data_IF_921841042631
#
_entry.id   IF_921841042631
#
_cell.length_a   1.000
_cell.length_b   1.000
_cell.length_c   1.000
_cell.angle_alpha   90.00
_cell.angle_beta   90.00
_cell.angle_gamma   90.00
#
_symmetry.space_group_name_H-M   'P 1'
#
loop_
_entity.id
_entity.type
_entity.pdbx_description
1 polymer ?
#
# COMPACT_ATOMS: atom_id res chain seq x y z
N UNK A 1 7.46 -6.64 -1.81
CA UNK A 1 7.54 -5.35 -3.19
C UNK A 1 8.16 -3.79 -2.20
N UNK A 2 7.39 -3.40 -1.36
CA UNK A 2 7.85 -2.07 -0.80
C UNK A 2 9.51 -2.15 -0.42
N UNK A 3 9.82 -3.36 0.12
CA UNK A 3 11.43 -3.28 0.32
C UNK A 3 12.19 -3.32 -0.81
N UNK A 4 11.50 -3.63 -2.12
CA UNK A 4 12.52 -3.48 -3.28
C UNK A 4 12.30 -2.29 -3.63
N UNK A 5 11.72 -1.16 -3.54
CA UNK A 5 11.76 0.28 -3.18
C UNK A 5 12.36 0.86 -2.83
N UNK A 6 12.37 0.38 -1.33
CA UNK A 6 13.76 1.00 -0.47
C UNK A 6 14.81 0.62 -0.52
N UNK A 7 15.00 -0.62 -1.21
CA UNK A 7 16.72 -0.78 -1.37
C UNK A 7 17.03 -0.66 -2.98
N UNK A 8 16.09 -0.31 -3.59
CA UNK A 8 16.43 0.32 -4.82
C UNK A 8 16.97 -0.24 -5.98
N UNK A 9 15.70 -1.67 -5.72
CA UNK A 9 15.70 -2.77 -6.88
C UNK A 9 14.63 -2.54 -7.88
N UNK A 10 13.62 -2.08 -6.96
CA UNK A 10 12.64 -1.93 -8.04
C UNK A 10 12.40 0.04 -8.20
N UNK A 11 11.88 0.59 -9.46
CA UNK A 11 11.60 1.72 -10.14
C UNK A 11 10.74 2.21 -10.57
N UNK A 12 10.19 3.32 -10.94
CA UNK A 12 9.13 3.80 -11.71
C UNK A 12 9.88 4.85 -12.37
N UNK A 13 9.20 4.13 -13.96
CA UNK A 13 9.61 4.93 -14.83
C UNK A 13 8.86 6.52 -15.06
N UNK A 14 10.14 7.64 -15.79
CA UNK A 14 9.35 8.61 -15.82
C UNK A 14 7.51 8.44 -16.55
N UNK A 15 7.77 7.93 -17.97
CA UNK A 15 6.78 8.06 -19.20
C UNK A 15 4.95 7.40 -18.14
N UNK A 16 5.66 6.67 -16.43
CA UNK A 16 4.54 6.14 -15.94
C UNK A 16 3.04 7.91 -15.55
N UNK A 17 2.00 7.85 -15.76
CA UNK A 17 1.31 8.79 -14.77
C UNK A 17 1.67 8.96 -13.44
N UNK A 18 0.79 10.19 -13.40
CA UNK A 18 0.89 10.61 -12.24
C UNK A 18 0.25 10.01 -10.88
N UNK A 19 0.32 10.07 -9.23
CA UNK A 19 -0.44 9.56 -8.71
C UNK A 19 -1.85 9.94 -8.95
N UNK A 20 -2.87 9.22 -9.42
CA UNK A 20 -4.42 10.21 -9.26
C UNK A 20 -5.24 9.24 -8.41
N UNK A 21 -4.94 8.05 -7.70
CA UNK A 21 -5.85 7.46 -6.92
C UNK A 21 -6.73 8.10 -6.13
N UNK A 22 -7.65 8.18 -5.75
CA UNK A 22 -8.23 8.93 -4.78
C UNK A 22 -8.36 8.05 -3.28
N UNK A 23 -8.93 8.71 -2.19
CA UNK A 23 -9.19 8.07 -1.23
C UNK A 23 -10.17 6.77 -1.14
N UNK A 24 -11.01 6.76 -2.00
CA UNK A 24 -12.10 5.68 -1.73
C UNK A 24 -11.61 4.89 -2.59
N UNK A 25 -10.42 5.08 -3.95
CA UNK A 25 -9.28 3.70 -4.26
C UNK A 25 -8.46 3.14 -3.35
N UNK A 26 -7.99 3.75 -2.22
CA UNK A 26 -7.26 3.32 -1.30
C UNK A 26 -7.91 2.52 -0.42
N UNK A 27 -9.11 3.06 0.27
CA UNK A 27 -10.16 2.43 0.84
C UNK A 27 -10.61 0.70 0.27
N UNK A 28 -10.90 0.99 -1.40
CA UNK A 28 -11.20 -0.34 -2.08
C UNK A 28 -10.24 -1.34 -1.88
N UNK A 29 -8.90 -0.87 -2.06
CA UNK A 29 -7.94 -1.73 -2.11
C UNK A 29 -7.37 -2.57 -1.03
N UNK A 30 -7.53 -1.87 0.54
CA UNK A 30 -7.83 -2.31 1.59
C UNK A 30 -7.95 -3.19 2.05
N UNK A 31 -9.79 -2.94 1.87
CA UNK A 31 -10.92 -3.70 1.80
C UNK A 31 -10.73 -5.15 1.31
N UNK A 32 -9.97 -4.82 0.10
CA UNK A 32 -9.76 -5.89 -0.97
C UNK A 32 -8.73 -6.74 -0.56
N UNK A 33 -7.60 -6.08 0.15
CA UNK A 33 -6.90 -7.28 1.04
C UNK A 33 -6.95 -7.35 2.16
N UNK A 34 -7.79 -6.78 3.14
CA UNK A 34 -8.09 -7.44 4.18
C UNK A 34 -9.28 -8.73 4.03
N UNK A 35 -10.14 -8.74 2.89
CA UNK A 35 -11.08 -9.74 2.52
C UNK A 35 -9.62 -10.74 1.53
N UNK A 36 -9.05 -10.58 1.70
CA UNK A 36 -7.90 -11.46 0.52
C UNK A 36 -8.26 -11.57 -0.71
N UNK A 37 -9.23 -10.56 -1.68
CA UNK A 37 -9.75 -10.85 -2.67
C UNK A 37 -8.64 -10.04 -3.62
N UNK A 38 -8.69 -10.74 -4.81
CA UNK A 38 -7.38 -10.84 -5.84
C UNK A 38 -7.46 -9.11 -6.15
N UNK A 39 -6.12 -8.22 -6.31
CA UNK A 39 -6.01 -6.92 -6.53
C UNK A 39 -5.55 -6.58 -7.97
N UNK A 40 -5.13 -7.75 -8.59
CA UNK A 40 -4.32 -7.78 -9.74
C UNK A 40 -3.13 -7.83 -9.81
N UNK A 41 -2.02 -8.02 -10.82
CA UNK A 41 -1.19 -8.17 -11.17
C UNK A 41 -0.13 -7.34 -10.78
N UNK A 42 0.91 -7.20 -10.65
CA UNK A 42 2.11 -6.04 -10.93
C UNK A 42 2.79 -6.57 -12.51
N UNK A 43 3.20 -5.79 -13.47
CA UNK A 43 3.73 -6.21 -14.47
C UNK A 43 5.47 -5.39 -14.10
N UNK A 44 6.36 -5.95 -14.18
CA UNK A 44 7.59 -5.37 -14.00
C UNK A 44 8.48 -5.84 -15.58
N UNK A 45 9.78 -5.17 -15.64
CA UNK A 45 10.70 -5.19 -16.56
C UNK A 45 12.25 -5.57 -16.03
N UNK A 46 13.06 -6.53 -15.83
CA UNK A 46 14.29 -6.85 -15.75
C UNK A 46 15.03 -5.89 -16.77
N UNK A 47 16.52 -5.05 -16.18
CA UNK A 47 17.29 -4.16 -17.32
C UNK A 47 18.40 -3.92 -16.21
N UNK A 48 18.98 -3.99 -17.42
CA UNK A 48 20.64 -3.15 -16.90
C UNK A 48 20.39 -1.47 -17.28
N UNK A 49 20.05 -1.04 -18.31
CA UNK A 49 19.46 0.02 -18.69
C UNK A 49 18.29 0.63 -18.74
N UNK A 50 17.86 1.06 -17.67
CA UNK A 50 16.64 1.84 -17.18
C UNK A 50 16.49 2.85 -18.02
N UNK A 51 15.24 3.11 -18.50
CA UNK A 51 14.45 4.18 -19.14
C UNK A 51 15.06 5.98 -17.74
N UNK A 52 14.55 6.87 -18.04
CA UNK A 52 14.44 7.62 -17.16
C UNK A 52 13.40 7.64 -16.38
N UNK A 53 13.85 7.69 -15.11
CA UNK A 53 13.36 7.38 -13.84
C UNK A 53 12.23 8.60 -13.48
N UNK A 54 11.43 8.03 -12.86
CA UNK A 54 10.51 9.05 -11.66
C UNK A 54 11.32 9.13 -10.47
N UNK A 55 11.29 10.81 -10.44
CA UNK A 55 11.67 11.35 -8.74
C UNK A 55 12.88 11.69 -8.35
N UNK A 56 13.76 11.82 -7.82
CA UNK A 56 15.00 11.72 -7.55
C UNK A 56 15.84 10.89 -7.63
N UNK A 57 15.01 9.69 -7.27
CA UNK A 57 15.72 7.91 -7.41
C UNK A 57 17.11 7.86 -8.89
N UNK A 58 18.37 7.72 -8.75
CA UNK A 58 18.89 7.65 -9.81
C UNK A 58 19.64 6.09 -9.34
N UNK A 59 19.62 5.30 -10.67
CA UNK A 59 20.14 4.31 -10.86
C UNK A 59 21.41 4.39 -11.18
N UNK A 60 22.20 3.26 -10.36
CA UNK A 60 23.71 3.20 -10.21
C UNK A 60 23.91 2.29 -11.11
N UNK A 61 24.94 2.50 -12.38
CA UNK A 61 25.00 0.85 -12.87
C UNK A 61 25.84 -0.13 -12.23
N UNK A 62 26.72 0.16 -11.42
CA UNK A 62 27.60 -0.90 -10.30
C UNK A 62 26.11 -2.19 -9.75
N UNK A 63 25.26 -1.95 -9.70
CA UNK A 63 24.13 -2.30 -9.12
C UNK A 63 23.66 -3.56 -10.17
N UNK A 64 23.77 -3.52 -11.44
CA UNK A 64 23.75 -4.03 -12.43
C UNK A 64 22.10 -4.63 -12.88
N UNK A 65 21.22 -5.48 -12.96
CA UNK A 65 20.30 -5.43 -13.33
C UNK A 65 19.09 -5.08 -12.21
N UNK A 66 18.03 -4.08 -12.69
CA UNK A 66 17.14 -3.77 -11.62
C UNK A 66 15.52 -4.54 -12.63
N UNK A 67 14.68 -4.08 -11.35
CA UNK A 67 13.30 -4.30 -12.30
C UNK A 67 12.72 -2.74 -12.32
N UNK A 68 11.90 -2.43 -13.45
CA UNK A 68 10.98 -1.53 -13.57
C UNK A 68 9.54 -1.38 -13.94
N UNK A 69 8.90 -0.83 -12.27
CA UNK A 69 7.62 -1.29 -12.34
C UNK A 69 6.37 -0.19 -13.95
N UNK A 70 6.22 -1.39 -14.56
CA UNK A 70 5.25 -1.24 -16.00
C UNK A 70 3.57 -0.60 -15.57
N UNK A 71 3.36 -2.07 -14.84
CA UNK A 71 1.98 -1.84 -14.16
C UNK A 71 1.93 -1.90 -12.83
N UNK A 72 0.79 -1.83 -11.66
CA UNK A 72 0.42 -1.46 -10.52
C UNK A 72 1.08 -0.47 -9.44
N UNK A 73 1.74 0.83 -10.30
CA UNK A 73 2.14 1.95 -9.15
C UNK A 73 1.26 2.84 -8.69
N UNK A 74 -0.09 2.49 -9.15
CA UNK A 74 -0.70 3.26 -7.85
C UNK A 74 -1.33 2.29 -6.92
N UNK A 75 -1.58 0.90 -7.24
CA UNK A 75 -1.49 0.27 -6.14
C UNK A 75 0.22 0.14 -5.39
N UNK A 76 0.80 0.02 -5.85
CA UNK A 76 2.49 0.33 -5.02
C UNK A 76 2.64 1.51 -4.41
N UNK A 77 2.15 2.65 -4.29
CA UNK A 77 2.26 4.23 -4.12
C UNK A 77 1.11 4.22 -3.27
N UNK A 78 0.17 3.59 -3.16
CA UNK A 78 -1.08 3.68 -1.75
C UNK A 78 -0.20 2.82 -0.92
N UNK A 79 -0.29 1.54 -1.07
CA UNK A 79 0.77 0.89 -0.24
C UNK A 79 2.05 1.23 0.60
N UNK A 80 2.89 1.89 -0.25
CA UNK A 80 3.56 2.50 0.22
C UNK A 80 2.96 4.17 1.26
N UNK A 81 2.23 4.63 0.91
CA UNK A 81 2.13 5.85 1.94
C UNK A 81 1.34 5.59 2.96
N UNK A 82 0.25 4.26 2.83
CA UNK A 82 -0.27 3.66 4.16
C UNK A 82 0.95 2.48 4.94
N UNK A 83 1.52 1.85 4.51
CA UNK A 83 2.20 0.90 5.06
C UNK A 83 3.96 1.62 5.87
N UNK A 84 4.22 2.26 4.95
CA UNK A 84 5.55 3.63 5.82
C UNK A 84 4.96 4.17 5.92
N UNK A 85 3.98 5.16 6.12
CA UNK A 85 3.30 6.37 6.09
C UNK A 85 4.23 7.57 5.87
N UNK A 86 4.90 7.29 4.66
CA UNK A 86 5.56 8.25 4.27
C UNK A 86 5.29 8.26 3.05
N UNK A 87 6.37 8.93 2.03
CA UNK A 87 6.21 9.30 0.83
C UNK A 87 7.12 8.04 -0.13
N UNK A 88 6.55 7.93 -1.45
CA UNK A 88 7.70 6.83 -1.81
C UNK A 88 8.77 7.54 -2.17
N UNK A 89 9.59 6.96 -2.42
CA UNK A 89 10.99 7.91 -2.84
C UNK A 89 11.33 8.53 -4.36
N UNK A 90 9.75 8.12 -5.11
CA UNK A 90 9.57 8.37 -6.58
C UNK A 90 8.86 9.35 -6.91
N UNK A 91 8.22 10.33 -5.76
CA UNK A 91 7.73 11.34 -5.93
C UNK A 91 7.99 12.45 -4.18
N UNK A 92 7.83 13.75 -4.54
CA UNK A 92 7.17 14.68 -4.05
C UNK A 92 6.11 14.82 -2.94
N UNK A 93 6.10 15.60 -2.28
CA UNK A 93 4.48 16.00 -1.45
C UNK A 93 3.69 16.82 -2.43
N UNK A 94 4.40 17.73 -3.31
CA UNK A 94 3.71 17.99 -4.22
C UNK A 94 2.56 17.49 -5.30
N UNK A 95 3.59 16.45 -5.91
CA UNK A 95 2.67 15.52 -6.50
C UNK A 95 1.75 14.48 -5.92
N UNK A 96 1.83 14.59 -5.15
CA UNK A 96 0.52 13.58 -4.19
C UNK A 96 -0.50 14.64 -3.97
N UNK A 97 -1.28 14.61 -4.50
CA UNK A 97 -2.59 15.73 -4.38
C UNK A 97 -3.61 15.10 -3.30
N UNK A 98 -3.77 13.59 -3.42
CA UNK A 98 -4.60 13.02 -2.65
C UNK A 98 -3.75 12.43 -1.50
N UNK A 99 -3.52 12.65 -0.30
CA UNK A 99 -3.06 11.99 0.99
C UNK A 99 -3.90 10.76 1.28
N UNK A 100 -3.52 9.35 1.22
CA UNK A 100 -4.44 8.63 1.75
C UNK A 100 -3.81 8.15 2.88
N UNK A 101 -2.78 8.84 3.53
CA UNK A 101 -2.06 8.30 5.07
C UNK A 101 -3.28 8.40 6.07
N UNK A 102 -3.88 9.22 5.84
CA UNK A 102 -5.22 9.12 6.86
C UNK A 102 -6.14 8.33 6.93
N UNK A 103 -5.94 6.80 6.48
CA UNK A 103 -7.08 6.41 6.46
C UNK A 103 -7.24 5.56 8.15
N UNK A 104 -8.16 5.35 8.67
CA UNK A 104 -8.93 4.16 9.86
C UNK A 104 -9.56 3.48 9.54
N UNK A 105 -9.27 2.16 10.39
CA UNK A 105 -10.16 1.30 10.56
C UNK A 105 -10.95 0.96 12.17
N UNK A 106 -12.32 0.66 12.11
CA UNK A 106 -13.08 0.35 13.28
C UNK A 106 -12.35 -1.27 13.24
N UNK A 107 -11.89 -1.78 14.81
CA UNK A 107 -11.00 -2.70 14.84
C UNK A 107 -12.74 -3.82 15.70
N UNK A 108 -13.86 -3.16 15.29
CA UNK A 108 -14.94 -3.77 16.08
C UNK A 108 -15.65 -4.26 14.65
N UNK A 109 -16.08 -3.64 13.24
CA UNK A 109 -16.53 -3.83 12.49
C UNK A 109 -15.83 -4.01 11.28
N UNK A 110 -14.19 -3.53 10.83
CA UNK A 110 -13.35 -3.54 9.96
C UNK A 110 -14.28 -2.21 8.84
N UNK A 111 -15.04 -1.70 9.12
CA UNK A 111 -15.14 -0.62 8.40
C UNK A 111 -14.01 0.57 8.47
N UNK A 112 -13.64 1.13 7.31
CA UNK A 112 -12.69 1.37 6.75
C UNK A 112 -13.54 3.16 6.34
N UNK A 113 -12.45 4.36 6.61
CA UNK A 113 -12.97 5.60 7.17
C UNK A 113 -11.87 6.93 6.77
N UNK A 114 -12.04 7.70 6.53
CA UNK A 114 -10.92 8.89 6.82
C UNK A 114 -11.59 9.41 8.04
N UNK A 115 -10.51 10.24 8.87
CA UNK A 115 -11.00 10.62 10.09
C UNK A 115 -12.44 11.75 9.98
N UNK A 116 -13.34 10.92 11.03
CA UNK A 116 -14.73 11.89 11.13
C UNK A 116 -14.92 12.14 12.58
N UNK A 117 -14.30 13.55 13.21
CA UNK A 117 -14.44 14.17 14.66
C UNK A 117 -15.45 13.06 15.15
N UNK A 118 -16.65 13.15 15.00
CA UNK A 118 -17.90 13.10 15.58
C UNK A 118 -18.42 11.68 15.94
N UNK A 119 -17.40 10.45 14.95
CA UNK A 119 -17.00 9.37 15.02
C UNK A 119 -16.18 9.09 15.76
N UNK A 120 -14.60 9.44 15.61
CA UNK A 120 -13.42 8.58 16.17
C UNK A 120 -12.58 9.54 17.03
N UNK A 121 -13.07 10.86 17.43
CA UNK A 121 -12.45 11.64 18.42
C UNK A 121 -12.77 10.93 20.00
N UNK A 122 -11.50 10.09 20.69
CA UNK A 122 -11.67 9.48 21.92
C UNK A 122 -11.94 8.23 21.60
N UNK A 123 -12.45 7.69 20.34
CA UNK A 123 -13.45 6.28 20.10
C UNK A 123 -11.96 5.25 20.00
N UNK A 124 -11.76 4.57 21.06
CA UNK A 124 -10.76 3.52 20.73
C UNK A 124 -11.16 2.73 19.78
N UNK A 125 -11.78 1.91 19.12
CA UNK A 125 -12.16 1.25 17.94
C UNK A 125 -11.50 1.74 16.95
N UNK A 126 -11.75 3.18 16.63
CA UNK A 126 -10.59 3.52 15.36
C UNK A 126 -9.39 4.04 15.53
N UNK A 127 -8.73 3.06 14.67
CA UNK A 127 -7.27 2.93 15.05
C UNK A 127 -6.87 3.71 13.08
N UNK A 128 -5.51 4.01 13.41
CA UNK A 128 -5.04 4.97 12.34
C UNK A 128 -3.86 3.54 11.35
N UNK A 129 -4.88 2.89 10.05
CA UNK A 129 -4.54 2.03 9.36
C UNK A 129 -2.90 1.84 9.26
N UNK A 130 -1.94 3.41 9.16
CA UNK A 130 -0.41 2.94 9.42
C UNK A 130 -0.14 2.53 10.75
N UNK A 131 -0.68 3.23 11.95
CA UNK A 131 -0.47 2.92 13.29
C UNK A 131 -0.55 1.12 12.93
N UNK A 132 -1.73 0.52 12.88
CA UNK A 132 -1.66 -0.82 12.68
C UNK A 132 -0.16 -1.96 11.88
N UNK A 133 0.08 -1.12 10.72
CA UNK A 133 0.62 -1.35 10.43
C UNK A 133 2.43 -1.47 10.86
N UNK A 134 2.42 -0.43 11.47
CA UNK A 134 3.71 -0.23 12.00
C UNK A 134 3.81 -0.84 13.75
N UNK A 135 2.80 -1.45 13.93
CA UNK A 135 2.83 -2.17 15.23
C UNK A 135 2.92 -1.38 16.22
N UNK A 136 2.02 0.18 16.35
CA UNK A 136 1.78 0.83 17.78
C UNK A 136 0.57 0.66 18.38
N UNK A 137 -0.15 -0.22 17.46
CA UNK A 137 -1.23 -0.70 17.73
C UNK A 137 -2.04 -2.37 17.96
N UNK A 138 -1.91 -2.16 19.83
CA UNK A 138 -2.26 -3.49 19.94
C UNK A 138 -3.74 -3.72 20.78
N UNK A 139 -4.34 -5.08 19.75
CA UNK A 139 -5.48 -5.29 20.62
C UNK A 139 -6.03 -4.90 21.68
N UNK A 140 -5.54 -5.99 23.12
CA UNK A 140 -5.31 -5.48 24.37
C UNK A 140 -5.24 -4.10 24.80
N UNK A 141 -4.67 -3.53 24.24
CA UNK A 141 -4.66 -1.97 24.75
C UNK A 141 -5.81 -1.26 24.77
N UNK A 142 -6.70 -1.60 23.55
CA UNK A 142 -7.91 -0.91 22.75
C UNK A 142 -8.52 -0.85 23.92
N UNK A 143 -8.56 -2.93 24.13
CA UNK A 143 -9.49 -3.18 24.53
C UNK A 143 -9.25 -2.99 26.55
N UNK A 144 -8.28 -2.40 27.07
CA UNK A 144 -8.15 -1.71 28.05
C UNK A 144 -8.46 -0.46 28.52
N UNK A 145 -8.38 0.31 26.90
CA UNK A 145 -8.91 1.59 26.77
C UNK A 145 -10.63 1.37 26.95
N UNK A 146 -11.24 0.41 26.48
CA UNK A 146 -12.55 0.43 26.26
C UNK A 146 -13.15 -0.10 27.19
N UNK A 147 -12.88 -0.70 28.55
CA UNK A 147 -13.04 -1.07 29.26
C UNK A 147 -12.97 -0.17 30.43
N UNK A 148 -12.14 0.92 30.28
CA UNK A 148 -11.82 2.03 30.89
C UNK A 148 -13.28 2.79 30.90
N UNK A 149 -13.84 3.22 30.13
CA UNK A 149 -14.92 3.86 29.44
C UNK A 149 -16.33 3.34 29.55
N UNK A 150 -16.20 1.63 29.26
CA UNK A 150 -17.46 1.31 29.31
C UNK A 150 -17.71 0.10 30.15
N UNK A 151 -16.89 -0.16 30.93
CA UNK A 151 -17.02 -1.28 32.10
C UNK A 151 -16.79 -2.93 31.30
N UNK A 152 -16.71 -3.62 32.05
CA UNK A 152 -16.34 -4.61 31.64
C UNK A 152 -16.42 -4.94 29.91
N UNK A 153 -15.70 -5.62 29.21
CA UNK A 153 -15.49 -6.34 28.30
C UNK A 153 -15.75 -7.68 27.51
N UNK A 154 -17.10 -8.25 26.73
CA UNK A 154 -17.34 -9.41 26.70
C UNK A 154 -16.31 -9.83 26.08
N UNK A 155 -15.87 -11.65 26.33
CA UNK A 155 -14.76 -12.06 25.68
C UNK A 155 -15.01 -12.12 24.35
N UNK A 156 -16.15 -12.23 23.34
CA UNK A 156 -16.41 -12.45 22.03
C UNK A 156 -16.29 -11.24 21.14
N UNK A 157 -16.55 -10.01 22.16
CA UNK A 157 -15.78 -8.59 21.54
C UNK A 157 -13.93 -8.23 21.62
N UNK A 158 -13.62 -9.19 22.79
CA UNK A 158 -12.35 -8.94 22.79
C UNK A 158 -11.65 -9.95 21.70
N UNK A 159 -12.41 -10.50 21.20
CA UNK A 159 -11.57 -11.68 20.20
C UNK A 159 -11.73 -11.43 18.84
N UNK A 160 -12.82 -10.63 18.59
CA UNK A 160 -13.10 -10.01 17.67
C UNK A 160 -12.53 -8.91 17.02
N UNK A 161 -11.85 -7.76 17.96
CA UNK A 161 -11.04 -6.89 18.30
C UNK A 161 -9.81 -7.73 17.58
N UNK A 162 -9.17 -8.58 18.17
CA UNK A 162 -8.20 -8.78 17.89
C UNK A 162 -7.64 -9.69 16.54
N UNK A 163 -8.45 -10.44 16.11
CA UNK A 163 -9.12 -10.97 14.85
C UNK A 163 -9.41 -9.65 13.71
N UNK A 164 -9.81 -8.90 14.17
CA UNK A 164 -9.75 -7.69 13.39
C UNK A 164 -8.44 -7.29 13.05
N UNK A 165 -8.10 -7.05 14.21
CA UNK A 165 -6.01 -6.23 14.07
C UNK A 165 -5.17 -6.87 13.53
N UNK A 166 -5.45 -8.24 13.82
CA UNK A 166 -4.76 -9.49 13.10
C UNK A 166 -4.81 -8.98 11.35
N UNK A 167 -6.28 -9.14 11.18
CA UNK A 167 -6.65 -9.11 9.69
C UNK A 167 -6.11 -8.21 8.53
N UNK A 168 -5.83 -7.10 9.62
CA UNK A 168 -5.18 -5.60 8.97
C UNK A 168 -3.61 -5.54 9.17
N UNK A 169 -3.25 -6.47 9.82
CA UNK A 169 -1.64 -6.94 10.10
C UNK A 169 -1.74 -7.91 8.90
N UNK A 170 -2.13 -9.20 8.51
CA UNK A 170 -1.66 -9.66 8.12
C UNK A 170 -1.86 -9.32 6.03
N UNK A 171 -2.06 -8.33 6.15
CA UNK A 171 -1.85 -7.50 4.76
C UNK A 171 -0.30 -7.10 4.37
N UNK A 172 0.40 -7.28 5.10
CA UNK A 172 1.96 -7.37 5.57
C UNK A 172 2.09 -8.36 4.37
N UNK A 173 2.14 -9.68 5.04
CA UNK A 173 2.26 -11.04 4.45
C UNK A 173 1.09 -11.70 3.32
N UNK A 174 0.51 -10.35 2.46
CA UNK A 174 0.03 -10.76 1.42
C UNK A 174 1.39 -10.72 0.05
N UNK A 175 1.05 -12.16 -0.44
CA UNK A 175 2.29 -12.22 -1.87
C UNK A 175 0.95 -11.34 -3.02
N UNK A 176 2.02 -10.48 -4.11
CA UNK A 176 1.28 -9.87 -4.76
C UNK A 176 1.76 -10.15 -6.15
N UNK A 177 1.19 -11.17 -6.81
CA UNK A 177 1.40 -11.66 -8.18
C UNK A 177 2.49 -10.67 -9.23
N UNK A 178 3.07 -11.24 -9.32
CA UNK A 178 4.60 -10.34 -10.57
C UNK A 178 4.77 -11.12 -11.54
N UNK A 179 4.74 -10.65 -12.54
CA UNK A 179 4.99 -10.91 -14.43
C UNK A 179 6.21 -9.79 -14.25
N UNK A 180 6.95 -10.92 -14.60
CA UNK A 180 8.79 -10.03 -14.72
C UNK A 180 8.92 -10.41 -16.38
N UNK A 181 8.88 -9.20 -17.46
CA UNK A 181 9.42 -9.11 -18.62
C UNK A 181 10.87 -9.29 -18.85
N UNK A 182 11.64 -10.46 -19.14
CA UNK A 182 12.85 -10.84 -18.66
C UNK A 182 14.07 -10.00 -19.53
N UNK A 183 15.16 -9.33 -18.88
CA UNK A 183 16.08 -8.89 -19.28
C UNK A 183 16.43 -8.54 -20.86
N UNK A 184 16.06 -10.09 -21.54
CA UNK A 184 16.28 -10.06 -23.29
C UNK A 184 15.61 -9.14 -23.42
N UNK A 185 14.73 -8.84 -23.50
CA UNK A 185 13.54 -7.52 -24.10
C UNK A 185 14.13 -6.31 -24.47
N UNK A 186 13.49 -5.84 -25.44
CA UNK A 186 14.09 -4.22 -25.41
C UNK A 186 13.52 -3.02 -24.84
N UNK A 187 13.82 -1.83 -24.46
CA UNK A 187 12.60 -0.86 -24.21
C UNK A 187 11.56 -0.59 -24.77
N UNK A 188 11.96 -1.02 -26.10
CA UNK A 188 10.67 -1.09 -27.20
C UNK A 188 9.51 -2.23 -26.86
N UNK A 189 10.05 -3.04 -26.53
CA UNK A 189 9.14 -4.57 -26.07
C UNK A 189 8.43 -4.36 -24.96
N UNK A 190 9.58 -4.00 -24.43
CA UNK A 190 8.60 -3.52 -22.59
C UNK A 190 7.61 -2.40 -22.78
N UNK A 191 7.53 -1.47 -23.69
CA UNK A 191 6.25 -0.60 -23.60
C UNK A 191 5.66 -0.83 -24.43
N UNK A 192 5.76 -1.69 -25.66
CA UNK A 192 4.84 -2.63 -26.28
C UNK A 192 3.62 -3.44 -25.48
N UNK A 193 4.47 -4.15 -24.54
CA UNK A 193 3.76 -5.18 -23.49
C UNK A 193 3.01 -4.20 -22.66
N UNK A 194 3.49 -3.26 -21.65
CA UNK A 194 2.48 -2.17 -21.36
C UNK A 194 1.11 -1.35 -21.74
N UNK A 195 1.44 -1.45 -23.26
CA UNK A 195 0.51 -0.78 -23.94
C UNK A 195 -0.12 -1.90 -24.12
N UNK A 196 -0.24 -3.24 -24.38
CA UNK A 196 -1.22 -4.17 -24.53
C UNK A 196 -1.96 -4.57 -23.26
N UNK A 197 -1.35 -4.77 -22.12
CA UNK A 197 -1.94 -5.29 -20.87
C UNK A 197 -2.58 -4.04 -20.91
N UNK A 198 -2.63 -2.78 -20.64
CA UNK A 198 -3.55 -1.84 -20.38
C UNK A 198 -4.67 -1.49 -21.01
N UNK A 199 -4.50 -1.68 -22.45
CA UNK A 199 -5.67 -1.55 -23.10
C UNK A 199 -6.56 -2.91 -23.36
N UNK A 200 -6.21 -4.14 -22.66
CA UNK A 200 -7.07 -4.97 -22.55
C UNK A 200 -7.94 -5.12 -20.99
N UNK A 201 -8.07 -3.94 -20.69
CA UNK A 201 -8.72 -3.59 -19.01
C UNK A 201 -9.76 -2.71 -19.23
#
# INVERSE_FOLDING_TARGET
ILDKVDERQLFVPAFQREYVWKRDDAKQLIDSLIKAYPTGMMLTWETAKPPELKGPHRYDEKQGAVRILLDGQQRVTTLYLLIRGDLPPYYTQAEITNDTRGLFVNLETLELQYYVKQRMQNNPLWQNVTDIFQKKVRAKDVVRQLEQREGPVARERHDRIDDNTSAVENILERDFPEQTIPIKASIRDAIDIFYKVNASG
#
